data_IF_643538658042
#
_entry.id   IF_643538658042
#
_cell.length_a   1.000
_cell.length_b   1.000
_cell.length_c   1.000
_cell.angle_alpha   90.00
_cell.angle_beta   90.00
_cell.angle_gamma   90.00
#
_symmetry.space_group_name_H-M   'P 1'
#
loop_
_entity.id
_entity.type
_entity.pdbx_description
1 polymer ?
#
# COMPACT_ATOMS: atom_id res chain seq x y z
N UNK A 1 12.32 0.05 3.30
CA UNK A 1 12.58 -0.54 2.34
C UNK A 1 13.08 0.12 1.01
N UNK A 2 14.47 1.05 1.15
CA UNK A 2 14.49 1.66 -0.12
C UNK A 2 15.17 1.17 -1.44
N UNK A 3 14.31 1.37 -2.50
CA UNK A 3 14.31 0.51 -4.13
C UNK A 3 16.11 1.24 -4.30
N UNK A 4 17.30 0.65 -3.86
CA UNK A 4 18.34 0.95 -4.44
C UNK A 4 18.12 0.46 -5.99
N UNK A 5 18.35 1.30 -6.85
CA UNK A 5 18.17 1.07 -8.33
C UNK A 5 18.90 0.71 -8.38
N UNK A 6 20.25 0.08 -8.46
CA UNK A 6 21.39 -0.36 -8.42
C UNK A 6 21.47 -2.15 -8.85
N UNK A 7 20.37 -2.58 -8.34
CA UNK A 7 19.89 -4.45 -8.58
C UNK A 7 18.79 -4.50 -9.08
N UNK A 8 18.30 -4.06 -10.15
CA UNK A 8 17.04 -4.10 -11.19
C UNK A 8 17.92 -4.34 -12.35
N UNK A 9 18.21 -5.54 -12.43
CA UNK A 9 18.94 -6.31 -13.59
C UNK A 9 17.87 -6.80 -14.75
N UNK A 10 16.62 -6.79 -14.35
CA UNK A 10 15.59 -7.41 -15.38
C UNK A 10 14.41 -6.66 -15.27
N UNK A 11 13.65 -6.87 -16.14
CA UNK A 11 12.06 -6.32 -15.86
C UNK A 11 11.11 -7.05 -14.66
N UNK A 12 11.61 -8.75 -14.73
CA UNK A 12 11.42 -9.41 -13.63
C UNK A 12 11.67 -8.86 -12.30
N UNK A 13 12.80 -8.28 -12.21
CA UNK A 13 13.00 -8.22 -10.86
C UNK A 13 12.58 -6.90 -10.50
N UNK A 14 11.86 -5.79 -11.23
CA UNK A 14 11.39 -4.74 -11.05
C UNK A 14 9.99 -5.41 -10.80
N UNK A 15 9.04 -6.02 -11.33
CA UNK A 15 7.65 -6.10 -10.85
C UNK A 15 7.55 -7.08 -10.11
N UNK A 16 8.95 -8.19 -9.17
CA UNK A 16 8.74 -8.41 -8.06
C UNK A 16 9.03 -7.41 -7.28
N UNK A 17 9.85 -6.69 -7.11
CA UNK A 17 10.46 -5.63 -6.00
C UNK A 17 8.91 -4.83 -5.59
N UNK A 18 8.26 -4.24 -7.07
CA UNK A 18 7.20 -3.65 -7.06
C UNK A 18 6.12 -3.79 -6.64
N UNK A 19 5.72 -5.36 -6.64
CA UNK A 19 4.57 -6.57 -5.81
C UNK A 19 5.04 -6.62 -4.31
N UNK A 20 6.17 -7.00 -4.00
CA UNK A 20 6.59 -6.96 -2.49
C UNK A 20 6.65 -5.71 -1.80
N UNK A 21 7.15 -4.69 -2.51
CA UNK A 21 6.58 -3.49 -2.35
C UNK A 21 4.91 -2.84 -1.89
N UNK A 22 4.52 -3.19 -2.96
CA UNK A 22 2.26 -3.15 -2.62
C UNK A 22 1.93 -3.99 -1.66
N UNK A 23 2.01 -5.38 -1.28
CA UNK A 23 2.22 -6.22 -0.60
C UNK A 23 1.55 -5.33 0.61
N UNK A 24 2.24 -4.64 1.08
CA UNK A 24 2.01 -3.57 3.08
C UNK A 24 0.99 -3.02 1.97
N UNK A 25 0.46 -2.41 1.07
CA UNK A 25 -0.89 -1.57 0.93
C UNK A 25 -1.72 -2.47 0.72
N UNK A 26 -1.74 -3.69 0.70
CA UNK A 26 -2.68 -4.99 0.07
C UNK A 26 -3.11 -5.23 1.14
N UNK A 27 -2.47 -5.45 2.59
CA UNK A 27 -2.43 -5.83 3.81
C UNK A 27 -2.69 -4.62 4.55
N UNK A 28 -2.52 -3.06 4.36
CA UNK A 28 -3.51 -2.73 5.14
C UNK A 28 -4.20 -1.82 4.59
N UNK A 29 -4.83 -2.00 3.50
CA UNK A 29 -6.16 -1.41 3.03
C UNK A 29 -7.13 -2.02 3.81
N UNK A 30 -8.15 -1.22 4.16
CA UNK A 30 -9.42 -1.58 4.79
C UNK A 30 -10.01 -2.03 4.01
N UNK A 31 -10.69 -3.39 3.91
CA UNK A 31 -11.87 -4.22 3.46
C UNK A 31 -13.15 -3.07 3.79
N UNK A 32 -13.92 -3.71 2.46
CA UNK A 32 -15.26 -2.87 2.59
C UNK A 32 -16.54 -2.80 3.91
N UNK A 33 -15.91 -4.14 4.74
CA UNK A 33 -16.79 -4.14 6.13
C UNK A 33 -15.89 -2.99 7.35
N UNK A 34 -14.78 -2.98 6.71
CA UNK A 34 -14.44 -2.25 7.66
C UNK A 34 -14.60 -0.85 7.64
N UNK A 35 -14.80 -0.15 5.99
CA UNK A 35 -15.36 0.99 5.71
C UNK A 35 -16.58 1.31 6.20
N UNK A 36 -17.42 0.16 6.55
CA UNK A 36 -18.96 0.25 6.67
C UNK A 36 -19.09 0.49 8.35
N UNK A 37 -18.32 0.30 9.06
CA UNK A 37 -18.17 0.62 10.28
C UNK A 37 -17.25 1.12 10.77
N UNK A 38 -16.31 2.57 9.46
CA UNK A 38 -15.48 3.51 10.21
C UNK A 38 -16.50 4.87 10.34
N UNK A 39 -17.15 5.47 11.26
CA UNK A 39 -17.61 6.57 11.63
C UNK A 39 -16.83 7.70 11.67
N UNK A 40 -17.10 8.61 11.38
CA UNK A 40 -16.63 10.38 11.49
C UNK A 40 -16.85 10.62 13.00
N UNK A 41 -14.94 10.85 13.33
CA UNK A 41 -14.98 11.10 14.65
C UNK A 41 -14.90 12.56 14.80
N UNK A 42 -15.19 12.86 15.97
CA UNK A 42 -15.18 14.31 16.16
C UNK A 42 -13.88 15.11 15.88
N UNK A 43 -14.29 16.22 14.94
CA UNK A 43 -12.96 17.04 14.79
C UNK A 43 -12.33 16.45 13.35
N UNK A 44 -12.75 15.23 12.60
CA UNK A 44 -12.35 15.04 11.80
C UNK A 44 -12.99 15.75 10.00
N UNK A 45 -12.19 16.52 9.41
CA UNK A 45 -12.72 17.19 8.67
C UNK A 45 -12.30 16.89 7.00
N UNK A 46 -13.39 16.23 5.91
CA UNK A 46 -13.32 16.36 4.75
C UNK A 46 -12.09 17.53 4.29
N UNK A 47 -11.36 17.73 3.81
CA UNK A 47 -10.83 19.00 2.81
C UNK A 47 -10.50 18.60 1.35
#
# INVERSE_FOLDING_TARGET
MQMEGSHIRSWRDMANAFIKQYQYNIDMAPDCTQLQNMSQKEGELFK
#
